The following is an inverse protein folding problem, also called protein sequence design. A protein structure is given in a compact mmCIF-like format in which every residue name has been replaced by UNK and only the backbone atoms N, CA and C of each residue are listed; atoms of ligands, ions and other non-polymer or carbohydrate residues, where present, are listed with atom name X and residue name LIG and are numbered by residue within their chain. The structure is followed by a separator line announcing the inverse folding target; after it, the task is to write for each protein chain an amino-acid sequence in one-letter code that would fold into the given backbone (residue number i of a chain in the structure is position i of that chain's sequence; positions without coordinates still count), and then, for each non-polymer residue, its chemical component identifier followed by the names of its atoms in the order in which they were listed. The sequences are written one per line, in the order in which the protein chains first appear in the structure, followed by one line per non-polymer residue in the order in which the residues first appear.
data_IF_931267887293
#
_entry.id   IF_931267887293
#
_cell.length_a   1.000
_cell.length_b   1.000
_cell.length_c   1.000
_cell.angle_alpha   90.00
_cell.angle_beta   90.00
_cell.angle_gamma   90.00
#
_symmetry.space_group_name_H-M   'P 1'
#
loop_
_entity.id
_entity.type
_entity.pdbx_description
1 polymer ?
#
# COMPACT_ATOMS: atom_id res chain seq x y z
N UNK A 1 -2.81 18.88 9.36
CA UNK A 1 -3.33 17.59 9.59
C UNK A 1 -2.22 16.44 9.20
N UNK A 2 -2.23 15.45 10.20
CA UNK A 2 -0.74 14.28 10.52
C UNK A 2 -0.97 13.44 8.78
N UNK A 3 0.48 13.20 8.62
CA UNK A 3 0.72 11.80 7.81
C UNK A 3 -0.52 10.99 8.18
N UNK A 4 -0.61 10.38 9.32
CA UNK A 4 -1.18 9.49 10.19
C UNK A 4 -2.35 9.60 9.56
N UNK A 5 -3.13 10.65 9.97
CA UNK A 5 -4.63 10.55 8.78
C UNK A 5 -4.68 10.31 7.24
N UNK A 6 -3.56 11.14 6.80
CA UNK A 6 -3.75 10.79 5.49
C UNK A 6 -3.54 9.55 4.84
N UNK A 7 -2.90 8.77 5.55
CA UNK A 7 -2.18 6.97 5.29
C UNK A 7 -3.39 6.10 5.70
N UNK A 8 -4.34 6.61 7.31
CA UNK A 8 -5.53 6.14 7.40
C UNK A 8 -6.83 6.48 6.77
N UNK A 9 -7.05 7.65 5.97
CA UNK A 9 -7.69 8.13 4.52
C UNK A 9 -7.15 7.06 3.29
N UNK A 10 -6.63 6.82 3.19
CA UNK A 10 -6.20 5.88 2.03
C UNK A 10 -6.52 4.37 1.77
N UNK A 11 -5.89 4.41 3.33
CA UNK A 11 -6.42 2.49 3.81
C UNK A 11 -7.78 2.51 3.81
N UNK A 12 -8.38 3.28 4.30
CA UNK A 12 -10.01 3.26 3.70
C UNK A 12 -10.11 3.11 2.67
N UNK A 13 -9.88 3.60 1.76
CA UNK A 13 -10.54 3.29 0.78
C UNK A 13 -10.30 2.25 0.10
N UNK A 14 -8.88 1.73 0.58
CA UNK A 14 -8.60 0.32 0.20
C UNK A 14 -9.63 -0.76 0.74
N UNK A 15 -10.31 -0.76 2.02
CA UNK A 15 -10.74 -1.31 2.70
C UNK A 15 -12.03 -1.14 2.02
N UNK A 16 -13.27 -0.02 1.73
CA UNK A 16 -13.88 0.48 1.25
C UNK A 16 -13.73 -0.69 -0.25
N UNK A 17 -13.35 -0.86 -1.17
CA UNK A 17 -12.93 -1.31 -2.39
C UNK A 17 -12.97 -3.05 -1.90
N UNK A 18 -12.04 -3.51 -0.68
CA UNK A 18 -12.32 -4.95 -0.29
C UNK A 18 -13.53 -5.78 -0.10
N UNK A 19 -14.87 -4.44 0.68
CA UNK A 19 -15.67 -5.18 1.25
C UNK A 19 -16.54 -5.51 0.03
N UNK A 20 -16.19 -4.88 -1.09
CA UNK A 20 -17.44 -5.20 -2.19
C UNK A 20 -16.72 -6.20 -3.41
N UNK A 21 -15.40 -6.68 -3.25
CA UNK A 21 -15.06 -7.50 -4.25
C UNK A 21 -15.04 -8.97 -3.98
N UNK A 22 -15.93 -9.48 -4.64
CA UNK A 22 -15.32 -10.83 -4.81
C UNK A 22 -14.32 -11.70 -5.15
N UNK A 23 -14.04 -12.28 -3.94
CA UNK A 23 -12.45 -13.28 -3.89
C UNK A 23 -12.23 -14.15 -5.16
N UNK A 24 -13.00 -14.21 -6.38
CA UNK A 24 -12.50 -14.48 -7.72
C UNK A 24 -11.85 -13.42 -8.10
N UNK A 25 -12.44 -12.51 -8.50
CA UNK A 25 -12.01 -11.22 -8.58
C UNK A 25 -10.77 -10.56 -8.28
N UNK A 26 -10.79 -10.76 -7.04
CA UNK A 26 -9.20 -10.30 -6.18
C UNK A 26 -8.25 -10.81 -6.66
N UNK A 27 -8.26 -12.76 -6.58
CA UNK A 27 -7.65 -13.19 -6.87
C UNK A 27 -6.94 -13.64 -8.50
N UNK A 28 -7.83 -12.86 -9.26
CA UNK A 28 -7.54 -13.77 -11.11
C UNK A 28 -6.36 -12.59 -11.09
N UNK A 29 -5.26 -13.73 -12.05
CA UNK A 29 -4.15 -13.07 -13.03
C UNK A 29 -4.79 -12.22 -13.56
N UNK A 30 -3.77 -10.98 -14.20
CA UNK A 30 -4.57 -10.20 -15.37
C UNK A 30 -3.19 -9.92 -16.05
N UNK A 31 -3.06 -10.25 -17.32
CA UNK A 31 -1.90 -9.88 -18.27
C UNK A 31 -1.56 -8.21 -18.40
N UNK A 32 -2.78 -7.08 -18.58
CA UNK A 32 -2.19 -5.74 -17.80
C UNK A 32 -1.26 -5.67 -16.96
N UNK A 33 -1.27 -6.81 -16.24
CA UNK A 33 -0.70 -6.34 -14.53
C UNK A 33 0.61 -7.17 -14.89
N UNK A 34 0.91 -7.70 -16.05
CA UNK A 34 1.57 -8.89 -16.05
C UNK A 34 1.86 -10.12 -15.47
N UNK A 35 0.82 -10.19 -15.41
CA UNK A 35 -0.03 -11.52 -14.20
C UNK A 35 0.00 -11.38 -13.31
N UNK A 36 -0.04 -10.35 -12.71
CA UNK A 36 -0.55 -10.41 -11.23
C UNK A 36 -1.85 -9.93 -11.00
N UNK A 37 -2.47 -9.78 -9.72
CA UNK A 37 -3.92 -9.87 -9.60
C UNK A 37 -3.84 -8.70 -8.30
N UNK A 38 -5.01 -8.10 -8.85
CA UNK A 38 -5.23 -7.03 -7.64
C UNK A 38 -4.86 -7.62 -6.26
N UNK A 39 -5.20 -8.78 -5.34
CA UNK A 39 -4.60 -9.05 -4.27
C UNK A 39 -3.22 -9.36 -4.24
N UNK A 40 -2.38 -9.40 -4.98
CA UNK A 40 -1.01 -8.90 -5.47
C UNK A 40 -0.99 -7.58 -4.37
N UNK A 41 -1.33 -6.93 -5.75
CA UNK A 41 -0.93 -4.88 -5.51
C UNK A 41 -1.32 -5.19 -4.00
N UNK A 42 -2.60 -5.50 -3.65
CA UNK A 42 -3.39 -4.83 -2.29
C UNK A 42 -2.26 -5.59 -1.32
N UNK A 43 -2.12 -6.90 -1.28
CA UNK A 43 -0.89 -7.26 -0.34
C UNK A 43 0.46 -6.30 -0.38
N UNK A 44 0.86 -6.07 -1.40
CA UNK A 44 2.13 -5.39 -1.40
C UNK A 44 1.78 -4.09 -0.78
N UNK A 45 0.97 -3.29 -1.01
CA UNK A 45 0.36 -2.29 0.30
C UNK A 45 0.88 -2.51 1.60
N UNK A 46 -0.23 -3.70 1.63
CA UNK A 46 -0.44 -3.76 2.54
C UNK A 46 1.22 -4.24 3.84
N UNK A 47 1.60 -4.73 3.25
CA UNK A 47 2.83 -5.70 3.49
C UNK A 47 4.09 -4.71 3.50
N UNK A 48 4.43 -3.35 2.94
CA UNK A 48 4.98 -2.33 3.17
C UNK A 48 5.11 -1.72 4.58
N UNK A 49 3.37 -1.35 4.79
CA UNK A 49 3.36 -0.96 6.18
C UNK A 49 3.76 -1.13 7.40
N UNK A 50 3.24 -3.34 7.16
CA UNK A 50 3.60 -3.82 8.16
C UNK A 50 5.13 -3.57 8.23
N UNK A 51 5.53 -4.18 7.44
CA UNK A 51 7.40 -3.81 7.40
C UNK A 51 7.63 -2.86 7.71
N UNK A 52 7.46 -1.77 7.44
CA UNK A 52 7.69 -0.25 8.00
C UNK A 52 7.37 0.11 9.76
N UNK A 53 6.35 -0.24 9.64
CA UNK A 53 6.33 -0.58 11.53
C UNK A 53 6.27 -1.72 12.09
N UNK A 54 6.52 -2.67 11.62
CA UNK A 54 6.93 -3.89 13.02
C UNK A 54 8.62 -4.05 13.06
N UNK A 55 9.48 -2.62 11.64
CA UNK A 55 10.80 -2.93 12.11
C UNK A 55 11.34 -1.34 12.23
N UNK A 56 10.45 -0.47 13.02
CA UNK A 56 10.85 0.79 13.06
C UNK A 56 11.12 0.55 14.36
N UNK A 57 10.85 -0.01 15.21
CA UNK A 57 11.20 -0.38 16.50
C UNK A 57 12.80 -0.96 16.50
N UNK A 58 13.26 -1.30 15.30
CA UNK A 58 14.60 -1.79 15.44
C UNK A 58 16.06 -0.84 14.93
N UNK A 59 15.08 0.26 14.26
CA UNK A 59 15.91 1.35 13.96
C UNK A 59 16.32 1.29 12.69
N UNK A 60 15.74 0.37 11.94
CA UNK A 60 16.43 -0.42 10.26
C UNK A 60 14.94 -0.57 9.16
N UNK A 61 14.47 -0.30 8.31
CA UNK A 61 13.68 -0.49 7.92
C UNK A 61 14.52 -0.89 6.46
N UNK A 62 13.18 -2.72 5.69
CA UNK A 62 14.08 -3.53 4.89
C UNK A 62 12.98 -3.64 3.84
N UNK A 63 12.27 -2.92 2.91
CA UNK A 63 11.07 -3.16 2.56
C UNK A 63 10.95 -4.84 1.48
N UNK A 64 12.39 -5.49 1.60
CA UNK A 64 13.05 -6.16 0.74
C UNK A 64 12.12 -7.88 1.07
N UNK A 65 12.10 -7.71 3.03
CA UNK A 65 12.30 -8.49 3.96
C UNK A 65 10.26 -8.52 3.87
N UNK A 66 9.84 -8.13 3.60
CA UNK A 66 8.36 -8.08 3.85
C UNK A 66 8.13 -9.84 3.52
N UNK A 67 6.80 -9.78 4.97
CA UNK A 67 6.20 -11.39 4.62
C UNK A 67 6.03 -12.28 3.78
N UNK A 68 5.24 -11.82 2.65
CA UNK A 68 4.69 -12.31 1.52
C UNK A 68 3.63 -13.38 1.76
N UNK A 69 2.54 -12.88 2.81
CA UNK A 69 1.72 -13.72 3.29
C UNK A 69 0.72 -13.93 2.09
N UNK A 70 0.76 -15.19 1.79
CA UNK A 70 -0.64 -15.73 0.53
C UNK A 70 -1.71 -15.67 1.30
N UNK A 71 -2.23 -15.45 2.47
CA UNK A 71 -3.30 -15.48 2.72
C UNK A 71 -4.32 -13.88 2.50
N UNK A 72 -3.09 -12.73 2.93
CA UNK A 72 -3.60 -11.34 2.49
C UNK A 72 -3.99 -11.47 0.50
N UNK A 73 -3.22 -11.96 0.25
CA UNK A 73 -2.62 -11.97 -1.35
C UNK A 73 -4.48 -12.59 -2.16
N UNK A 74 -4.69 -13.71 -1.43
CA UNK A 74 -6.11 -14.34 -2.27
C UNK A 74 -7.21 -14.10 -1.27
N UNK A 75 -7.49 -13.56 0.16
CA UNK A 75 -8.62 -13.28 0.80
C UNK A 75 -8.69 -11.75 1.44
N UNK A 76 -9.78 -11.30 0.58
CA UNK A 76 -10.53 -9.80 0.94
C UNK A 76 -10.33 -9.61 2.15
N UNK A 77 -11.14 -10.71 2.92
CA UNK A 77 -11.62 -10.31 4.65
C UNK A 77 -10.11 -10.39 5.21
N UNK A 78 -8.67 -10.89 4.90
CA UNK A 78 -7.93 -11.40 5.65
C UNK A 78 -7.00 -9.96 5.05
N UNK A 79 -7.01 -9.26 4.41
CA UNK A 79 -6.37 -8.10 3.59
C UNK A 79 -7.34 -6.84 4.74
N UNK A 80 -8.59 -7.19 4.58
CA UNK A 80 -9.35 -6.13 5.80
C UNK A 80 -9.06 -5.96 7.22
N UNK A 81 -8.44 -7.53 7.54
CA UNK A 81 -8.22 -7.39 9.17
C UNK A 81 -6.60 -7.04 9.27
N UNK A 82 -5.86 -6.86 8.28
CA UNK A 82 -4.50 -6.70 7.96
C UNK A 82 -4.15 -5.44 8.01
N UNK A 83 -5.64 -4.46 7.38
CA UNK A 83 -5.59 -2.86 7.35
C UNK A 83 -5.94 -2.46 8.54
N UNK A 84 -6.82 -3.14 9.23
CA UNK A 84 -7.26 -2.88 10.53
C UNK A 84 -6.40 -3.04 11.56
N UNK A 85 -5.49 -3.81 11.63
CA UNK A 85 -4.96 -3.99 12.63
C UNK A 85 -3.26 -2.78 12.01
N UNK A 86 -3.12 -2.59 11.43
CA UNK A 86 -2.19 -1.74 10.78
C UNK A 86 -3.09 -0.47 11.31
N UNK A 87 -3.77 0.38 11.39
CA UNK A 87 -4.68 1.06 11.71
C UNK A 87 -4.71 1.25 13.54
N UNK A 88 -4.98 0.59 13.86
CA UNK A 88 -4.55 0.66 15.38
C UNK A 88 -3.20 0.61 15.73
N UNK A 89 -1.90 0.61 14.91
CA UNK A 89 -1.06 0.58 15.42
C UNK A 89 -0.34 2.16 15.13
N UNK A 90 -0.71 2.67 14.23
CA UNK A 90 -0.44 4.08 13.43
C UNK A 90 -0.09 4.98 14.58
N UNK A 91 -1.33 5.03 15.54
CA UNK A 91 -1.31 6.44 16.76
C UNK A 91 0.26 5.74 17.49
N UNK A 92 0.69 5.24 17.62
CA UNK A 92 1.81 4.27 18.35
C UNK A 92 3.12 4.95 17.83
N UNK A 93 3.37 5.09 16.93
CA UNK A 93 4.06 5.61 15.57
C UNK A 93 5.00 6.68 16.25
N UNK A 94 6.49 6.62 16.58
CA UNK A 94 6.94 8.01 17.13
C UNK A 94 7.73 8.51 15.41
N UNK A 95 7.06 9.69 15.08
CA UNK A 95 7.21 10.35 13.44
C UNK A 95 8.70 10.33 13.53
N UNK A 96 9.00 11.09 14.72
CA UNK A 96 10.68 12.12 14.11
C UNK A 96 11.72 10.56 14.79
N UNK A 97 11.10 9.58 14.84
CA UNK A 97 12.34 8.13 14.81
C UNK A 97 13.29 8.39 13.78
N UNK A 98 14.38 8.42 13.88
CA UNK A 98 15.25 8.21 12.85
C UNK A 98 15.52 6.72 12.41
N UNK A 99 15.78 6.55 10.72
CA UNK A 99 15.99 5.20 10.68
C UNK A 99 17.28 4.70 9.40
N UNK A 100 17.69 3.81 9.60
CA UNK A 100 18.33 2.97 8.30
C UNK A 100 17.48 2.88 7.36
N UNK A 101 17.45 3.00 6.06
CA UNK A 101 16.50 2.74 4.96
C UNK A 101 17.53 1.65 4.17
N UNK A 102 17.19 0.30 4.15
CA UNK A 102 18.69 -0.79 3.39
C UNK A 102 17.49 -1.61 2.46
N UNK A 103 18.30 -1.77 1.67
CA UNK A 103 17.53 -1.93 -0.21
C UNK A 103 18.46 -2.89 -0.68
N UNK A 104 18.88 -4.17 -1.06
CA UNK A 104 19.29 -4.71 -1.63
C UNK A 104 18.86 -5.11 -3.41
N UNK A 105 20.15 -4.38 -4.03
CA UNK A 105 20.28 -3.95 -5.76
C UNK A 105 20.91 -5.64 -6.29
N UNK A 106 20.99 -6.54 -5.58
CA UNK A 106 21.81 -7.77 -5.90
C UNK A 106 21.14 -8.21 -6.93
N UNK A 107 21.53 -8.28 -8.04
CA UNK A 107 21.39 -9.70 -8.77
C UNK A 107 22.42 -11.03 -8.64
N UNK A 108 22.52 -11.42 -7.48
CA UNK A 108 22.88 -12.77 -7.51
C UNK A 108 24.24 -13.09 -6.54
N UNK A 109 24.84 -11.03 -6.40
CA UNK A 109 25.68 -11.38 -5.45
C UNK A 109 25.01 -9.85 -4.13
N UNK A 110 24.95 -9.99 -2.91
CA UNK A 110 24.08 -8.88 -2.26
C UNK A 110 24.94 -7.80 -2.62
N UNK A 111 24.10 -6.39 -3.03
CA UNK A 111 24.54 -5.13 -3.33
C UNK A 111 23.98 -4.18 -2.25
N UNK A 112 23.81 -4.10 -0.89
CA UNK A 112 23.11 -3.59 -0.02
C UNK A 112 23.50 -2.46 0.18
N UNK A 113 22.57 -1.21 -0.79
CA UNK A 113 22.82 -0.20 -0.07
C UNK A 113 22.01 0.46 0.97
N UNK A 114 22.51 1.80 1.99
CA UNK A 114 21.63 1.97 3.07
C UNK A 114 21.53 3.31 2.91
N UNK A 115 20.99 4.35 3.15
CA UNK A 115 20.07 5.92 3.79
C UNK A 115 19.75 6.11 4.71
N UNK A 116 19.98 7.10 5.44
CA UNK A 116 19.30 7.82 6.43
C UNK A 116 17.72 8.18 5.92
N UNK A 117 17.04 8.02 6.77
CA UNK A 117 15.66 8.87 6.94
C UNK A 117 14.54 8.64 8.05
N UNK A 118 13.73 8.88 8.01
CA UNK A 118 12.35 9.27 9.50
C UNK A 118 11.39 7.99 9.38
N UNK A 119 10.76 7.34 10.05
CA UNK A 119 9.99 6.62 10.14
C UNK A 119 8.44 8.21 9.28
N UNK A 120 8.63 8.97 9.76
CA UNK A 120 6.86 10.19 8.86
C UNK A 120 7.56 10.07 7.32
N UNK A 121 8.94 10.14 6.78
CA UNK A 121 9.48 10.55 5.59
C UNK A 121 9.07 9.12 4.95
N UNK A 122 9.29 7.81 5.14
CA UNK A 122 8.67 6.38 4.95
C UNK A 122 7.00 6.51 4.89
N UNK A 123 6.55 6.87 5.70
CA UNK A 123 5.07 6.72 6.26
C UNK A 123 4.77 7.85 5.23
N UNK A 124 5.23 8.66 4.19
CA UNK A 124 5.29 9.60 3.53
C UNK A 124 5.18 8.76 2.29
N UNK A 125 6.17 8.11 1.94
CA UNK A 125 6.91 7.15 0.87
C UNK A 125 5.72 6.30 0.62
N UNK A 126 5.01 5.55 1.76
CA UNK A 126 3.95 4.12 2.01
C UNK A 126 2.75 4.98 1.54
N UNK A 127 2.00 6.60 1.54
CA UNK A 127 1.33 7.29 1.21
C UNK A 127 0.98 6.87 -0.07
N UNK A 128 2.21 7.62 -1.02
CA UNK A 128 2.52 7.82 -2.72
C UNK A 128 2.98 6.62 -3.21
N UNK A 129 3.38 5.40 -2.43
CA UNK A 129 3.19 4.05 -3.04
C UNK A 129 1.47 3.42 -2.46
N UNK A 130 1.19 3.55 -1.96
CA UNK A 130 -0.05 2.85 -1.85
C UNK A 130 -0.78 3.78 -3.30
N UNK A 131 -0.79 5.54 -3.23
CA UNK A 131 -2.40 5.65 -4.05
C UNK A 131 -1.69 5.14 -5.59
N UNK A 132 -0.57 5.05 -5.63
CA UNK A 132 0.29 4.43 -7.28
C UNK A 132 -0.37 2.77 -7.60
N UNK A 133 -0.14 2.16 -6.52
CA UNK A 133 -0.97 0.73 -6.50
C UNK A 133 -2.44 0.36 -6.43
N UNK A 134 -2.95 1.72 -5.53
CA UNK A 134 -4.26 2.03 -6.20
C UNK A 134 -4.71 2.48 -7.51
N UNK A 135 -3.87 3.26 -8.11
CA UNK A 135 -3.78 3.43 -9.42
C UNK A 135 -4.19 2.09 -10.60
N UNK A 136 -2.90 1.60 -10.00
CA UNK A 136 -2.69 0.16 -11.12
C UNK A 136 -4.18 -0.77 -10.67
N UNK A 137 -4.70 -0.92 -9.22
CA UNK A 137 -5.97 -1.70 -8.87
C UNK A 137 -7.02 -1.19 -9.79
N UNK A 138 -7.29 0.12 -9.54
CA UNK A 138 -8.59 0.67 -10.88
C UNK A 138 -8.39 0.52 -12.24
N UNK A 139 -7.40 0.14 -12.55
CA UNK A 139 -7.21 -0.04 -14.07
C UNK A 139 -7.69 -1.83 -14.31
N UNK A 140 -7.07 -2.53 -13.63
CA UNK A 140 -7.59 -4.15 -13.20
C UNK A 140 -8.88 -3.90 -12.78
N UNK A 141 -9.73 -3.45 -12.08
CA UNK A 141 -11.06 -2.84 -11.77
C UNK A 141 -12.02 -2.96 -12.90
N UNK A 142 -11.14 -1.96 -13.80
CA UNK A 142 -12.28 -1.37 -14.63
C UNK A 142 -12.13 -2.04 -15.90
N UNK A 143 -11.31 -3.17 -16.55
CA UNK A 143 -11.26 -4.42 -17.33
C UNK A 143 -12.01 -5.17 -16.20
N UNK A 144 -12.20 -5.65 -14.96
CA UNK A 144 -13.01 -7.02 -14.83
C UNK A 144 -14.01 -6.89 -14.44
N UNK A 145 -14.32 -5.97 -13.78
CA UNK A 145 -15.57 -5.58 -12.88
C UNK A 145 -16.02 -3.98 -13.54
N UNK A 146 -16.31 -3.65 -14.95
CA UNK A 146 -17.13 -2.09 -15.45
C UNK A 146 -17.97 -1.87 -14.75
N UNK A 147 -18.76 -2.64 -13.55
CA UNK A 147 -20.10 -1.72 -13.36
C UNK A 147 -19.53 -1.32 -11.51
N UNK A 148 -18.05 -2.20 -11.48
CA UNK A 148 -17.59 -1.68 -10.08
C UNK A 148 -17.92 -0.39 -9.98
N UNK A 149 -18.70 -0.07 -8.51
CA UNK A 149 -18.20 1.65 -8.09
C UNK A 149 -17.12 1.22 -7.26
N UNK A 150 -15.74 2.72 -7.22
CA UNK A 150 -14.75 3.34 -6.36
C UNK A 150 -15.07 3.96 -5.79
N UNK A 151 -14.35 4.07 -4.69
CA UNK A 151 -14.42 5.40 -3.80
C UNK A 151 -14.16 6.42 -5.06
N UNK A 152 -14.72 7.92 -4.44
CA UNK A 152 -14.23 9.39 -5.39
C UNK A 152 -12.54 9.27 -4.92
N UNK A 153 -11.81 8.95 -6.33
CA UNK A 153 -10.78 9.71 -6.30
C UNK A 153 -9.64 8.42 -5.73
N UNK A 154 -10.33 7.01 -5.75
CA UNK A 154 -9.70 6.64 -5.88
C UNK A 154 -8.37 5.94 -6.35
N UNK A 155 -7.17 5.60 -6.45
CA UNK A 155 -6.09 6.00 -6.90
C UNK A 155 -5.51 7.26 -7.70
N UNK A 156 -5.80 8.07 -7.09
CA UNK A 156 -5.33 9.41 -7.59
C UNK A 156 -4.82 10.43 -6.39
N UNK A 157 -3.74 11.19 -6.64
CA UNK A 157 -3.21 11.90 -5.66
C UNK A 157 -4.15 13.33 -5.27
N UNK A 158 -4.53 13.46 -4.02
CA UNK A 158 -4.95 14.66 -3.55
C UNK A 158 -4.86 16.01 -4.49
N UNK A 159 -3.26 16.07 -5.01
CA UNK A 159 -3.09 17.48 -5.78
C UNK A 159 -3.67 17.47 -6.97
N UNK A 160 -3.74 16.08 -7.41
CA UNK A 160 -4.22 16.05 -8.99
C UNK A 160 -6.27 16.36 -8.68
N UNK A 161 -6.42 16.07 -7.65
CA UNK A 161 -7.84 16.07 -7.14
C UNK A 161 -8.20 17.67 -7.24
N UNK A 162 -7.22 18.44 -6.43
CA UNK A 162 -7.43 20.02 -6.55
C UNK A 162 -7.13 20.37 -8.02
N UNK A 163 -6.23 20.24 -8.94
CA UNK A 163 -5.76 20.65 -10.10
C UNK A 163 -7.27 20.67 -10.75
N UNK A 164 -7.45 19.56 -10.86
CA UNK A 164 -9.21 19.15 -11.57
C UNK A 164 -10.32 19.97 -11.06
N UNK A 165 -10.40 20.44 -9.58
CA UNK A 165 -11.43 21.25 -9.16
C UNK A 165 -11.15 22.84 -9.23
N UNK A 166 -10.38 23.12 -9.72
CA UNK A 166 -10.05 24.36 -10.01
C UNK A 166 -10.25 24.67 -11.39
N UNK A 167 -10.09 23.69 -12.36
CA UNK A 167 -9.90 23.60 -13.40
C UNK A 167 -10.98 23.44 -14.82
N UNK A 168 -11.69 22.76 -13.98
CA UNK A 168 -13.15 22.47 -14.22
C UNK A 168 -14.38 23.01 -13.86
#
# INVERSE_FOLDING_TARGET
MSILFILEATLSQVDDMLENIEEAAYQQPLEIFSNSSIGQHTRHIIEFLQCLIGQSAAGVANYDQRPRNAAVEVSPMQARKAIAAIKDQLPQCELGQSLLLESDYGLGKAMIHRTFTTLERELVYNVEHAIHHMAIIKIGIRQLLPDFELPKGFGVAPSTIRYRKQHN
#
